data_IF_803374782462
#
_entry.id   IF_803374782462
#
_cell.length_a   1.000
_cell.length_b   1.000
_cell.length_c   1.000
_cell.angle_alpha   90.00
_cell.angle_beta   90.00
_cell.angle_gamma   90.00
#
_symmetry.space_group_name_H-M   'P 1'
#
loop_
_entity.id
_entity.type
_entity.pdbx_description
1 polymer ?
#
# COMPACT_ATOMS: atom_id res chain seq x y z
N UNK A 1 11.61 -26.79 0.42
CA UNK A 1 11.67 -25.57 0.34
C UNK A 1 10.48 -25.03 0.58
N UNK A 2 10.55 -23.88 2.03
CA UNK A 2 9.42 -22.97 2.46
C UNK A 2 9.65 -21.45 2.04
N UNK A 3 8.72 -21.05 1.46
CA UNK A 3 9.00 -19.49 1.33
C UNK A 3 7.85 -18.54 1.94
N UNK A 4 8.27 -17.52 3.07
CA UNK A 4 7.25 -16.66 3.54
C UNK A 4 7.49 -15.00 2.68
N UNK A 5 6.29 -14.68 2.64
CA UNK A 5 5.84 -13.33 1.81
C UNK A 5 4.91 -12.65 3.24
N UNK A 6 5.66 -11.45 3.93
CA UNK A 6 5.31 -10.49 4.74
C UNK A 6 4.86 -9.22 3.75
N UNK A 7 3.87 -8.99 4.36
CA UNK A 7 3.42 -7.57 3.91
C UNK A 7 3.24 -6.60 5.12
N UNK A 8 4.03 -5.43 5.13
CA UNK A 8 3.58 -4.52 6.08
C UNK A 8 2.79 -3.66 5.08
N UNK A 9 1.44 -3.57 5.74
CA UNK A 9 0.61 -2.93 4.98
C UNK A 9 0.06 -1.44 5.65
N UNK A 10 0.22 -0.37 5.11
CA UNK A 10 0.24 0.65 5.28
C UNK A 10 1.31 0.89 5.64
N UNK A 11 2.80 0.44 5.18
CA UNK A 11 4.11 1.01 5.65
C UNK A 11 4.62 1.91 4.30
N UNK A 12 4.02 2.69 3.63
CA UNK A 12 4.96 3.11 2.66
C UNK A 12 6.38 3.40 2.65
N UNK A 13 7.21 3.30 1.73
CA UNK A 13 8.87 3.95 1.84
C UNK A 13 8.96 4.93 0.59
N UNK A 14 8.49 5.69 0.66
CA UNK A 14 8.34 6.56 -0.37
C UNK A 14 7.47 6.63 -1.45
N UNK A 15 6.74 7.29 -2.22
CA UNK A 15 6.25 7.89 -3.55
C UNK A 15 6.23 6.71 -4.79
N UNK A 16 5.01 6.88 -5.17
CA UNK A 16 5.42 5.80 -6.56
C UNK A 16 5.81 6.72 -7.97
N UNK A 17 6.16 6.27 -8.91
CA UNK A 17 6.53 7.20 -9.72
C UNK A 17 5.25 8.02 -10.38
N UNK A 18 4.07 7.52 -10.43
CA UNK A 18 3.05 8.33 -10.70
C UNK A 18 2.00 8.76 -9.84
N UNK A 19 2.50 8.87 -8.72
CA UNK A 19 1.71 9.97 -7.42
C UNK A 19 1.00 10.68 -7.36
N UNK A 20 1.67 11.79 -8.83
CA UNK A 20 1.19 12.90 -9.01
C UNK A 20 -0.18 12.74 -9.84
N UNK A 21 -0.17 11.15 -10.08
CA UNK A 21 -1.60 11.11 -10.49
C UNK A 21 -2.96 10.76 -9.82
N UNK A 22 -2.63 10.23 -8.86
CA UNK A 22 -3.58 9.93 -7.64
C UNK A 22 -3.56 11.21 -6.38
N UNK A 23 -2.25 12.66 -6.56
CA UNK A 23 -2.53 13.88 -5.70
C UNK A 23 -1.50 12.66 -4.14
N UNK A 24 -0.59 11.63 -4.34
CA UNK A 24 -0.08 11.06 -3.62
C UNK A 24 1.89 11.46 -3.37
N UNK A 25 1.84 12.51 -3.95
CA UNK A 25 3.55 13.32 -4.08
C UNK A 25 3.70 13.64 -2.63
N UNK A 26 5.04 12.96 -2.34
CA UNK A 26 5.68 12.99 -1.51
C UNK A 26 5.30 12.25 -0.24
N UNK A 27 4.44 11.26 -0.36
CA UNK A 27 4.00 10.16 0.80
C UNK A 27 5.05 9.35 0.69
N UNK A 28 5.36 9.34 1.71
CA UNK A 28 6.39 8.68 3.03
C UNK A 28 6.22 8.03 4.11
N UNK A 29 5.32 7.48 4.40
CA UNK A 29 4.80 6.87 5.44
C UNK A 29 5.71 6.69 6.51
N UNK A 30 6.80 5.56 6.22
CA UNK A 30 7.95 5.36 6.87
C UNK A 30 8.96 5.99 7.69
N UNK A 31 9.16 7.43 6.74
CA UNK A 31 10.02 8.62 6.84
C UNK A 31 9.44 9.65 8.09
N UNK A 32 7.98 9.76 7.67
CA UNK A 32 7.06 10.56 8.39
C UNK A 32 6.59 10.23 9.72
N UNK A 33 7.03 9.03 10.25
CA UNK A 33 6.52 8.36 11.35
C UNK A 33 7.56 8.49 12.19
N UNK A 34 8.74 8.14 11.72
CA UNK A 34 10.65 8.45 12.29
C UNK A 34 10.74 9.44 12.67
N UNK A 35 10.22 10.78 11.65
CA UNK A 35 10.33 12.01 12.22
C UNK A 35 9.24 12.61 13.78
N UNK A 36 8.02 11.88 13.13
CA UNK A 36 7.29 12.49 13.98
C UNK A 36 7.41 11.82 15.66
N UNK A 37 7.95 10.98 15.72
CA UNK A 37 8.23 10.10 17.05
C UNK A 37 9.99 9.95 17.14
N UNK A 38 10.45 11.12 16.39
CA UNK A 38 11.62 11.42 16.88
C UNK A 38 13.21 10.33 16.79
N UNK A 39 12.51 9.84 15.74
CA UNK A 39 13.54 8.71 15.08
C UNK A 39 12.89 7.05 16.07
N UNK A 40 12.76 5.99 14.59
CA UNK A 40 12.62 4.58 14.60
C UNK A 40 13.81 3.57 14.70
N UNK A 41 13.56 3.01 15.97
CA UNK A 41 15.21 1.75 15.97
C UNK A 41 14.13 0.47 15.52
N UNK A 42 14.24 0.32 14.18
CA UNK A 42 14.02 -1.07 13.42
C UNK A 42 15.18 -2.28 13.31
N UNK A 43 16.44 -1.86 14.01
CA UNK A 43 17.72 -3.13 14.18
C UNK A 43 17.65 -4.10 13.19
N UNK A 44 16.44 -4.89 13.00
CA UNK A 44 16.03 -6.11 12.13
C UNK A 44 16.10 -5.78 10.90
N UNK A 45 15.30 -4.42 10.58
CA UNK A 45 14.95 -4.20 9.24
C UNK A 45 16.04 -3.51 8.78
N UNK A 46 16.68 -3.00 10.03
CA UNK A 46 18.30 -2.07 9.34
C UNK A 46 19.13 -3.01 8.80
N UNK A 47 19.54 -4.64 9.71
CA UNK A 47 20.31 -5.38 8.97
C UNK A 47 19.84 -5.93 7.73
N UNK A 48 18.86 -6.09 7.90
CA UNK A 48 17.91 -6.40 6.44
C UNK A 48 18.41 -5.55 4.93
N UNK A 49 18.42 -4.04 5.60
CA UNK A 49 19.12 -3.30 4.51
C UNK A 49 18.31 -2.18 4.14
N UNK A 50 16.68 -1.99 4.72
CA UNK A 50 15.75 -1.58 4.57
C UNK A 50 16.11 0.25 4.40
N UNK A 51 17.16 0.54 5.22
CA UNK A 51 17.51 2.27 4.87
C UNK A 51 18.31 2.30 4.03
N UNK A 52 18.97 1.45 3.31
CA UNK A 52 19.42 1.48 1.87
C UNK A 52 18.08 2.41 0.73
N UNK A 53 17.34 1.94 1.27
CA UNK A 53 16.37 1.98 0.13
C UNK A 53 15.15 3.57 0.57
N UNK A 54 15.53 3.70 1.93
CA UNK A 54 14.21 4.62 2.77
C UNK A 54 15.29 5.41 3.58
N UNK A 55 15.51 7.12 3.34
CA UNK A 55 16.09 7.45 4.63
C UNK A 55 15.20 6.81 6.11
N UNK A 56 15.44 6.91 6.95
CA UNK A 56 15.06 6.31 8.12
C UNK A 56 15.32 6.63 9.16
N UNK A 57 15.33 7.94 9.87
CA UNK A 57 15.57 8.73 11.13
C UNK A 57 16.02 6.99 12.23
N UNK A 58 16.83 7.15 13.09
CA UNK A 58 16.55 6.15 14.33
C UNK A 58 17.14 4.79 13.90
N UNK A 59 16.95 4.44 12.56
CA UNK A 59 17.30 2.75 11.85
C UNK A 59 18.65 3.34 11.02
N UNK A 60 19.47 3.03 11.66
CA UNK A 60 21.42 2.44 10.87
C UNK A 60 21.01 1.48 9.98
N UNK A 61 21.69 1.79 8.68
CA UNK A 61 21.78 1.22 7.24
C UNK A 61 23.20 0.28 8.57
N UNK A 62 22.60 -1.04 7.58
CA UNK A 62 24.16 -1.95 7.56
C UNK A 62 24.73 -2.40 6.54
N UNK A 63 25.92 -2.31 6.38
CA UNK A 63 26.33 -2.60 5.18
C UNK A 63 27.80 -3.97 5.82
N UNK A 64 27.83 -5.06 4.61
CA UNK A 64 26.86 -5.37 3.58
C UNK A 64 25.44 -5.53 4.41
N UNK A 65 24.17 -5.66 3.69
CA UNK A 65 22.89 -6.34 4.58
C UNK A 65 23.09 -7.21 4.79
N UNK A 66 22.31 -8.28 5.35
CA UNK A 66 22.37 -9.46 5.83
C UNK A 66 21.29 -10.30 5.01
N UNK A 67 20.43 -9.39 3.76
CA UNK A 67 19.59 -10.09 2.35
C UNK A 67 19.57 -9.07 1.43
N UNK A 68 19.26 -9.73 0.17
CA UNK A 68 18.91 -8.48 -0.65
C UNK A 68 17.91 -7.71 -0.71
N UNK A 69 18.07 -6.13 -0.95
CA UNK A 69 16.94 -5.45 -1.00
C UNK A 69 16.86 -4.50 -2.18
N UNK A 70 15.50 -4.02 -2.32
CA UNK A 70 15.32 -3.18 -3.51
C UNK A 70 13.86 -2.63 -3.64
N UNK A 71 13.41 -1.57 -4.71
CA UNK A 71 12.24 -1.19 -5.20
C UNK A 71 12.35 -1.64 -5.97
N UNK A 72 10.66 -2.55 -6.05
CA UNK A 72 9.78 -2.79 -7.08
C UNK A 72 8.97 -1.66 -7.76
N UNK A 73 8.36 -1.80 -8.77
CA UNK A 73 7.56 -0.67 -9.39
C UNK A 73 6.20 -1.48 -9.79
N UNK A 74 5.29 -0.99 -9.87
CA UNK A 74 3.95 -1.47 -9.96
C UNK A 74 3.75 -1.24 -11.38
N UNK A 75 3.17 -2.08 -12.01
CA UNK A 75 2.60 -2.35 -13.53
C UNK A 75 0.99 -2.02 -13.12
N UNK A 76 0.29 -2.40 -12.47
CA UNK A 76 -1.16 -2.11 -12.21
C UNK A 76 -1.24 -0.96 -12.26
N UNK A 77 -2.81 -0.63 -12.74
CA UNK A 77 -3.29 0.68 -12.65
C UNK A 77 -4.19 0.79 -11.67
N UNK A 78 -4.21 1.87 -10.57
CA UNK A 78 -4.76 1.82 -9.38
C UNK A 78 -3.74 2.05 -8.03
N UNK A 79 -4.47 2.61 -6.86
CA UNK A 79 -3.71 2.51 -5.54
C UNK A 79 -4.15 1.75 -4.76
N UNK A 80 -5.31 1.01 -5.18
CA UNK A 80 -5.71 0.23 -3.94
C UNK A 80 -5.18 -1.07 -3.38
N UNK A 81 -5.06 -1.38 -2.32
CA UNK A 81 -4.87 -2.89 -1.27
C UNK A 81 -5.44 -4.12 -2.60
N UNK A 82 -6.16 -3.94 -2.94
CA UNK A 82 -6.25 -5.41 -3.82
C UNK A 82 -5.72 -5.78 -5.23
N UNK A 83 -5.72 -4.14 -5.95
CA UNK A 83 -4.88 -4.45 -7.01
C UNK A 83 -3.55 -4.85 -6.78
N UNK A 84 -2.86 -4.35 -5.66
CA UNK A 84 -1.00 -4.63 -5.04
C UNK A 84 -1.11 -5.69 -4.43
N UNK A 85 -1.87 -6.24 -4.05
CA UNK A 85 -1.83 -7.91 -3.70
C UNK A 85 -2.43 -8.89 -5.24
N UNK A 86 -3.33 -8.15 -5.81
CA UNK A 86 -3.35 -9.00 -7.14
C UNK A 86 -2.39 -9.34 -8.36
N UNK A 87 -1.30 -7.82 -7.86
CA UNK A 87 0.10 -8.02 -8.31
C UNK A 87 0.86 -9.02 -8.10
N UNK A 88 0.67 -8.78 -6.39
CA UNK A 88 1.94 -9.91 -6.24
C UNK A 88 1.83 -11.19 -6.67
N UNK A 89 0.40 -11.97 -7.25
CA UNK A 89 0.18 -12.96 -7.06
C UNK A 89 0.43 -13.19 -8.68
N UNK A 90 1.08 -11.95 -9.73
CA UNK A 90 0.85 -12.05 -11.08
C UNK A 90 -0.22 -11.59 -12.10
N UNK A 91 -1.42 -11.04 -11.15
CA UNK A 91 -2.01 -10.47 -11.61
C UNK A 91 -1.89 -8.90 -12.06
N UNK A 92 -2.04 -8.30 -13.88
CA UNK A 92 -1.76 -7.08 -14.15
C UNK A 92 -2.78 -6.43 -14.39
N UNK A 93 -3.59 -5.58 -13.32
CA UNK A 93 -4.59 -4.73 -14.06
C UNK A 93 -4.27 -3.45 -14.64
N UNK A 94 -5.20 -3.45 -16.00
CA UNK A 94 -4.94 -2.47 -16.81
C UNK A 94 -5.55 -1.40 -16.78
N UNK A 95 -7.41 -1.51 -15.86
CA UNK A 95 -8.37 -0.75 -15.15
C UNK A 95 -8.42 -0.61 -14.02
N UNK A 96 -7.96 0.43 -13.09
CA UNK A 96 -8.42 0.79 -11.85
C UNK A 96 -9.95 0.09 -11.08
N UNK A 97 -9.64 -0.41 -10.29
CA UNK A 97 -11.30 -0.76 -10.00
C UNK A 97 -11.84 0.86 -9.58
N UNK A 98 -13.15 0.48 -9.87
CA UNK A 98 -14.13 2.23 -9.95
C UNK A 98 -14.08 2.31 -8.47
N UNK A 99 -14.58 3.67 -8.48
CA UNK A 99 -14.72 4.34 -7.12
C UNK A 99 -16.12 4.98 -6.93
N UNK A 100 -16.70 5.12 -5.69
CA UNK A 100 -17.89 5.09 -5.47
C UNK A 100 -17.87 6.75 -4.49
N UNK A 101 -17.47 7.62 -4.96
CA UNK A 101 -17.50 8.87 -3.53
C UNK A 101 -18.19 9.48 -2.92
N UNK A 102 -19.47 8.90 -3.86
CA UNK A 102 -20.90 9.68 -3.43
C UNK A 102 -21.69 8.35 -2.85
N UNK A 103 -21.07 7.40 -2.61
CA UNK A 103 -21.79 5.69 -2.37
C UNK A 103 -22.30 5.66 -3.75
N UNK A 104 -22.47 3.97 -3.32
CA UNK A 104 -23.17 3.18 -4.78
C UNK A 104 -24.20 3.63 -5.92
N UNK A 105 -24.23 3.28 -6.83
CA UNK A 105 -25.43 3.98 -7.48
C UNK A 105 -27.15 3.44 -6.61
N UNK A 106 -27.97 4.08 -6.64
CA UNK A 106 -28.85 3.68 -6.81
C UNK A 106 -29.53 2.35 -6.96
N UNK A 107 -29.44 2.20 -8.01
CA UNK A 107 -30.00 0.82 -9.26
C UNK A 107 -29.19 -0.35 -8.26
N UNK A 108 -28.08 -0.16 -8.27
CA UNK A 108 -27.14 -1.45 -7.42
C UNK A 108 -27.58 -1.15 -6.23
N UNK A 109 -27.57 -0.59 -5.08
CA UNK A 109 -28.74 -0.77 -4.07
C UNK A 109 -29.77 -1.19 -4.02
N UNK A 110 -30.70 -0.61 -4.88
CA UNK A 110 -32.22 -1.40 -4.69
C UNK A 110 -32.10 -2.98 -5.23
N UNK A 111 -30.94 -3.23 -6.35
CA UNK A 111 -31.21 -4.50 -6.34
C UNK A 111 -30.14 -5.45 -5.46
N UNK A 112 -29.49 -5.03 -4.86
CA UNK A 112 -28.83 -5.99 -3.69
C UNK A 112 -30.21 -5.83 -2.30
N UNK A 113 -30.96 -4.38 -2.23
CA UNK A 113 -31.58 -4.88 -1.04
C UNK A 113 -33.30 -5.67 -1.67
N UNK A 114 -33.46 -5.65 -2.77
CA UNK A 114 -34.20 -6.83 -3.31
C UNK A 114 -33.88 -7.89 -3.37
N UNK A 115 -32.53 -8.22 -3.73
CA UNK A 115 -31.83 -9.79 -3.23
C UNK A 115 -31.93 -10.38 -2.03
N UNK A 116 -31.54 -9.32 -0.98
CA UNK A 116 -31.46 -9.81 -0.11
C UNK A 116 -32.75 -9.68 1.53
N UNK A 117 -33.92 -8.87 0.65
CA UNK A 117 -34.99 -8.84 1.19
C UNK A 117 -34.67 -7.74 2.28
N UNK A 118 -33.97 -6.83 2.55
CA UNK A 118 -33.80 -6.00 3.73
C UNK A 118 -33.09 -4.43 2.92
N UNK A 119 -33.50 -3.66 3.97
CA UNK A 119 -32.46 -2.50 3.46
C UNK A 119 -31.55 -1.81 4.40
N UNK A 120 -30.50 -2.09 3.38
CA UNK A 120 -29.28 -0.92 3.68
C UNK A 120 -29.35 0.06 5.06
N UNK A 121 -28.15 0.19 5.67
CA UNK A 121 -28.30 1.23 6.61
C UNK A 121 -27.39 2.25 6.51
N UNK A 122 -26.93 2.45 5.18
CA UNK A 122 -26.45 3.51 4.90
C UNK A 122 -25.12 2.84 3.09
N UNK A 123 -25.28 4.58 2.51
CA UNK A 123 -24.33 4.00 1.43
C UNK A 123 -23.39 4.83 1.26
N UNK A 124 -22.47 4.77 1.64
CA UNK A 124 -21.46 5.83 2.43
C UNK A 124 -20.02 5.62 1.67
N UNK A 125 -19.54 6.23 0.94
CA UNK A 125 -17.83 5.93 0.46
C UNK A 125 -17.01 5.48 1.48
#
# INVERSE_FOLDING_TARGET
MRTFLIILDGYGVGEAPDASLYGDEGSNTAYHIALAVGGMNLTNLGKLGLPLIVNLPGTPAQWPPLGAVGRLRELSIGKDTTTGHWELAGIILRDPFPTFPNGFPAEIIENFERAIGRKTLGNYP
#
